data_IF_798889916362
#
_entry.id   IF_798889916362
#
_cell.length_a   1.000
_cell.length_b   1.000
_cell.length_c   1.000
_cell.angle_alpha   90.00
_cell.angle_beta   90.00
_cell.angle_gamma   90.00
#
_symmetry.space_group_name_H-M   'P 1'
#
loop_
_entity.id
_entity.type
_entity.pdbx_description
1 polymer ?
#
# COMPACT_ATOMS: atom_id res chain seq x y z
N UNK A 1 14.37 -15.56 -6.12
CA UNK A 1 13.60 -14.33 -5.79
C UNK A 1 12.98 -13.94 -4.41
N UNK A 2 13.19 -13.22 -3.42
CA UNK A 2 12.46 -12.90 -2.37
C UNK A 2 10.71 -12.25 -2.42
N UNK A 3 10.05 -13.37 -2.83
CA UNK A 3 8.28 -12.70 -3.22
C UNK A 3 7.92 -12.91 -1.57
N UNK A 4 7.36 -11.51 -1.17
CA UNK A 4 6.12 -11.75 -0.96
C UNK A 4 5.82 -11.24 0.72
N UNK A 5 6.59 -11.67 1.52
CA UNK A 5 5.93 -11.40 3.09
C UNK A 5 6.20 -9.67 3.66
N UNK A 6 6.81 -8.68 2.98
CA UNK A 6 7.35 -7.49 3.71
C UNK A 6 6.32 -6.62 3.03
N UNK A 7 5.05 -7.35 2.92
CA UNK A 7 4.33 -6.69 1.88
C UNK A 7 2.83 -5.61 2.56
N UNK A 8 2.78 -6.54 4.18
CA UNK A 8 1.26 -6.24 4.92
C UNK A 8 2.01 -5.23 5.66
N UNK A 9 3.19 -4.86 6.20
CA UNK A 9 3.54 -3.60 6.88
C UNK A 9 3.57 -2.62 6.25
N UNK A 10 4.25 -2.49 5.09
CA UNK A 10 3.86 -1.20 3.66
C UNK A 10 3.14 -1.12 3.67
N UNK A 11 1.92 -2.19 3.49
CA UNK A 11 0.38 -1.54 3.05
C UNK A 11 -0.57 -1.09 3.69
N UNK A 12 0.37 -1.15 4.99
CA UNK A 12 -0.80 -0.25 5.93
C UNK A 12 0.06 0.92 6.29
N UNK A 13 1.52 0.85 6.54
CA UNK A 13 2.11 1.88 6.48
C UNK A 13 1.74 3.43 5.27
N UNK A 14 1.74 2.60 4.34
CA UNK A 14 1.46 3.40 3.17
C UNK A 14 -0.33 3.83 3.20
N UNK A 15 -1.17 3.06 4.02
CA UNK A 15 -2.96 3.38 3.70
C UNK A 15 -3.23 4.14 4.83
N UNK A 16 -2.37 4.20 5.97
CA UNK A 16 -2.23 5.29 7.26
C UNK A 16 -1.46 6.58 7.00
N UNK A 17 -0.98 6.67 6.36
CA UNK A 17 -0.66 7.90 5.85
C UNK A 17 -1.30 8.46 4.74
N UNK A 18 -2.09 7.78 3.79
CA UNK A 18 -3.12 8.13 2.91
C UNK A 18 -4.62 8.95 3.63
N UNK A 19 -4.52 7.58 5.29
CA UNK A 19 -5.86 8.29 5.80
C UNK A 19 -5.95 9.66 6.17
N UNK A 20 -4.36 9.85 6.68
CA UNK A 20 -3.87 11.64 7.47
C UNK A 20 -3.41 12.09 6.22
N UNK A 21 -4.29 11.94 5.19
CA UNK A 21 -4.10 13.10 4.08
C UNK A 21 -2.94 13.81 3.77
N UNK A 22 -1.66 12.70 3.58
CA UNK A 22 -0.17 13.09 3.15
C UNK A 22 -0.74 12.65 1.57
N UNK A 23 0.28 13.22 0.70
CA UNK A 23 0.27 12.99 -0.94
C UNK A 23 1.11 11.56 -1.02
N UNK A 24 0.73 10.91 -2.18
CA UNK A 24 0.69 10.14 -2.16
C UNK A 24 2.42 10.01 -2.81
N UNK A 25 3.11 11.12 -3.56
CA UNK A 25 4.29 11.17 -3.76
C UNK A 25 5.35 11.68 -2.95
N UNK A 26 4.80 12.05 -1.81
CA UNK A 26 5.54 12.21 -0.27
C UNK A 26 5.59 10.45 0.74
N UNK A 27 4.86 9.81 0.35
CA UNK A 27 4.39 8.81 0.82
C UNK A 27 5.52 7.97 -0.05
N UNK A 28 5.61 8.09 -1.21
CA UNK A 28 6.55 6.74 -1.89
C UNK A 28 7.69 7.70 -1.34
N UNK A 29 8.57 8.91 -1.70
CA UNK A 29 9.68 9.53 -0.84
C UNK A 29 9.47 8.86 0.72
N UNK A 30 9.16 9.03 1.78
CA UNK A 30 9.28 8.90 2.84
C UNK A 30 9.56 7.16 3.12
N UNK A 31 8.81 6.54 2.65
CA UNK A 31 9.03 5.05 2.51
C UNK A 31 9.90 4.26 1.75
N UNK A 32 10.24 5.26 0.78
CA UNK A 32 11.08 4.15 -0.65
C UNK A 32 10.42 3.25 -1.42
N UNK A 33 9.25 4.01 -1.13
CA UNK A 33 8.25 2.92 -2.26
C UNK A 33 7.91 3.38 -3.64
N UNK A 34 7.66 2.80 -4.86
CA UNK A 34 7.53 2.99 -6.12
C UNK A 34 6.23 3.66 -6.13
N UNK A 35 6.37 5.13 -6.67
CA UNK A 35 4.66 6.11 -6.11
C UNK A 35 3.66 4.89 -7.11
N UNK A 36 3.89 4.40 -8.07
CA UNK A 36 3.54 3.06 -8.76
C UNK A 36 2.52 2.71 -7.94
N UNK A 37 3.42 1.58 -6.81
CA UNK A 37 3.08 0.58 -6.14
C UNK A 37 2.00 1.28 -4.88
N UNK A 38 2.65 2.13 -4.86
CA UNK A 38 1.52 3.60 -3.62
C UNK A 38 0.45 3.53 -4.02
N UNK A 39 0.09 3.81 -5.53
CA UNK A 39 -1.05 4.44 -6.24
C UNK A 39 -1.93 2.95 -6.41
N UNK A 40 -1.41 1.98 -6.51
CA UNK A 40 -1.92 0.47 -6.71
C UNK A 40 -2.70 -0.05 -5.53
N UNK A 41 -1.90 0.29 -4.10
CA UNK A 41 -2.03 0.14 -2.54
C UNK A 41 -3.77 0.68 -2.64
N UNK A 42 -3.19 2.06 -3.01
CA UNK A 42 -4.54 2.72 -2.19
C UNK A 42 -5.52 2.90 -3.03
N UNK A 43 -5.47 2.63 -4.31
CA UNK A 43 -6.56 2.07 -5.58
C UNK A 43 -7.28 0.72 -4.87
N UNK A 44 -6.63 -0.12 -4.73
CA UNK A 44 -7.62 -1.42 -4.26
C UNK A 44 -7.84 -1.03 -2.92
N UNK A 45 -7.27 -0.35 -2.19
CA UNK A 45 -8.07 -0.09 -0.85
C UNK A 45 -9.33 0.89 -0.95
N UNK A 46 -9.31 1.53 -1.95
CA UNK A 46 -10.55 2.39 -2.52
C UNK A 46 -11.40 0.99 -2.97
N UNK A 47 -11.43 0.19 -3.58
CA UNK A 47 -12.08 -0.79 -4.05
C UNK A 47 -12.89 -1.93 -3.41
N UNK A 48 -11.64 -2.09 -2.17
CA UNK A 48 -12.00 -3.30 -1.52
C UNK A 48 -12.08 -2.60 -0.08
N UNK A 49 -11.98 -1.40 0.41
CA UNK A 49 -12.05 -1.07 1.76
C UNK A 49 -11.23 -1.47 2.42
N UNK A 50 -10.64 -2.55 2.13
CA UNK A 50 -8.99 -3.41 3.12
C UNK A 50 -7.94 -2.85 2.52
N UNK A 51 -6.84 -2.64 3.73
CA UNK A 51 -5.37 -2.72 3.42
C UNK A 51 -4.79 -3.59 3.05
N UNK A 52 -5.52 -4.70 2.88
CA UNK A 52 -4.68 -6.39 3.09
C UNK A 52 -5.20 -6.87 1.46
N UNK A 53 -4.80 -7.54 0.84
CA UNK A 53 -5.30 -8.37 0.08
C UNK A 53 -6.26 -9.42 0.66
N UNK A 54 -7.40 -10.03 0.18
CA UNK A 54 -7.65 -10.84 0.62
C UNK A 54 -6.45 -11.73 0.08
N UNK A 55 -6.23 -13.05 0.81
CA UNK A 55 -5.81 -14.41 0.60
C UNK A 55 -6.48 -14.95 -0.69
N UNK A 56 -6.35 -14.94 -1.93
CA UNK A 56 -6.90 -15.31 -2.94
C UNK A 56 -6.77 -17.18 -2.25
N UNK A 57 -8.25 -17.40 -2.37
CA UNK A 57 -8.25 -19.10 -1.78
C UNK A 57 -7.37 -19.43 -3.44
N UNK A 58 -6.61 -20.57 -3.31
CA UNK A 58 -6.01 -21.39 -4.17
C UNK A 58 -6.72 -22.42 -5.03
#
# INVERSE_FOLDING_TARGET
MHGNELFEAQRERIISAYLSGIKQTVISTQLGIPTSTVNDTIKRYKETGSAIPEKRPG
#
